data_IF_943447419746
#
_entry.id   IF_943447419746
#
_cell.length_a   1.000
_cell.length_b   1.000
_cell.length_c   1.000
_cell.angle_alpha   90.00
_cell.angle_beta   90.00
_cell.angle_gamma   90.00
#
_symmetry.space_group_name_H-M   'P 1'
#
loop_
_entity.id
_entity.type
_entity.pdbx_description
1 polymer ?
#
# COMPACT_ATOMS: atom_id res chain seq x y z
N UNK A 1 70.98 25.39 15.89
CA UNK A 1 69.72 25.73 16.78
C UNK A 1 69.10 26.60 16.29
N UNK A 2 68.31 26.14 15.17
CA UNK A 2 67.16 25.88 15.03
C UNK A 2 65.89 26.13 15.52
N UNK A 3 64.99 26.95 14.51
CA UNK A 3 63.68 26.68 13.77
C UNK A 3 63.01 27.77 14.81
N UNK A 4 61.01 27.84 15.00
CA UNK A 4 60.32 27.48 13.78
C UNK A 4 60.15 28.88 12.81
N UNK A 5 59.43 28.52 11.81
CA UNK A 5 58.86 28.93 10.84
C UNK A 5 57.48 28.90 10.90
N UNK A 6 57.13 29.82 10.81
CA UNK A 6 55.14 29.86 11.21
C UNK A 6 54.42 28.96 10.38
N UNK A 7 54.05 28.01 10.73
CA UNK A 7 52.87 26.73 10.30
C UNK A 7 51.64 27.93 10.64
N UNK A 8 50.58 27.73 9.56
CA UNK A 8 49.24 28.19 9.71
C UNK A 8 48.36 26.91 10.10
N UNK A 9 47.91 26.72 11.09
CA UNK A 9 46.79 25.75 11.13
C UNK A 9 45.86 25.69 10.61
N UNK A 10 45.81 24.80 9.22
CA UNK A 10 44.40 24.30 8.49
C UNK A 10 43.79 23.21 8.95
N UNK A 11 42.45 23.62 9.83
CA UNK A 11 42.01 22.07 10.86
C UNK A 11 41.49 21.69 9.40
N UNK A 12 41.94 19.93 9.26
CA UNK A 12 41.47 19.07 7.96
C UNK A 12 40.13 18.65 9.14
N UNK A 13 39.03 18.85 9.07
CA UNK A 13 37.93 17.83 9.38
C UNK A 13 38.42 16.48 8.78
N UNK A 14 37.72 15.26 9.30
CA UNK A 14 37.52 14.10 9.09
C UNK A 14 36.53 13.85 8.48
N UNK A 15 36.42 13.72 7.25
CA UNK A 15 34.77 12.81 6.67
C UNK A 15 34.50 11.81 7.30
N UNK A 16 34.43 11.45 8.78
CA UNK A 16 33.95 10.50 8.91
C UNK A 16 32.89 9.65 8.42
N UNK A 17 33.18 9.04 7.78
CA UNK A 17 32.05 8.00 6.87
C UNK A 17 30.83 7.13 7.49
N UNK A 18 30.13 7.90 8.31
CA UNK A 18 29.22 7.01 9.10
C UNK A 18 28.86 5.88 8.51
N UNK A 19 29.15 4.84 8.46
CA UNK A 19 28.32 3.42 7.93
C UNK A 19 26.90 3.40 8.51
N UNK A 20 25.74 3.64 7.13
CA UNK A 20 24.99 3.56 7.50
C UNK A 20 23.90 1.58 8.12
N UNK A 21 24.42 1.70 9.72
CA UNK A 21 23.91 0.56 9.95
C UNK A 21 22.11 0.59 10.33
N UNK A 22 22.20 -0.50 8.69
CA UNK A 22 20.88 -0.55 8.12
C UNK A 22 20.39 -1.98 8.91
N UNK A 23 21.12 -2.34 10.37
CA UNK A 23 20.93 -3.27 11.06
C UNK A 23 20.37 -2.63 12.34
N UNK A 24 20.19 -1.79 12.65
CA UNK A 24 18.99 -1.82 13.96
C UNK A 24 17.48 -2.66 13.40
N UNK A 25 17.45 -3.40 13.75
CA UNK A 25 16.59 -4.48 14.25
C UNK A 25 15.69 -3.73 15.42
N UNK A 26 14.73 -3.12 14.88
CA UNK A 26 13.47 -2.59 15.38
C UNK A 26 13.19 -3.95 16.49
N UNK A 27 12.67 -3.90 17.63
CA UNK A 27 12.08 -4.98 18.57
C UNK A 27 11.18 -5.78 17.84
N UNK A 28 10.92 -6.99 17.70
CA UNK A 28 10.50 -7.83 16.80
C UNK A 28 8.71 -7.99 17.56
N UNK A 29 8.56 -7.28 18.50
CA UNK A 29 7.14 -7.24 19.06
C UNK A 29 6.23 -6.53 18.93
N UNK A 30 6.42 -5.98 17.37
CA UNK A 30 5.38 -4.84 17.05
C UNK A 30 3.82 -5.71 16.78
N UNK A 31 3.16 -5.53 18.01
CA UNK A 31 1.53 -6.04 18.28
C UNK A 31 1.47 -5.40 17.16
N UNK A 32 0.96 -6.16 16.41
CA UNK A 32 0.07 -5.96 14.80
C UNK A 32 -1.75 -5.96 15.45
N UNK A 33 -1.50 -4.39 15.82
CA UNK A 33 -3.17 -4.28 16.25
C UNK A 33 -3.97 -4.05 15.01
N UNK A 34 -4.73 -4.60 14.80
CA UNK A 34 -5.77 -4.34 13.06
C UNK A 34 -6.12 -3.31 13.23
N UNK A 35 -6.17 -2.47 12.20
CA UNK A 35 -6.16 -1.00 11.97
C UNK A 35 -7.91 -0.91 12.43
N UNK A 36 -8.23 0.48 12.62
CA UNK A 36 -9.57 0.25 13.28
C UNK A 36 -10.22 -0.01 12.08
N UNK A 37 -11.71 -0.75 11.94
CA UNK A 37 -12.63 -1.13 10.80
C UNK A 37 -12.88 0.28 10.63
N UNK A 38 -12.61 0.86 8.92
CA UNK A 38 -13.41 2.25 8.78
C UNK A 38 -14.37 1.75 7.67
N UNK A 39 -15.69 2.87 7.76
CA UNK A 39 -17.12 2.49 6.60
C UNK A 39 -17.51 1.89 7.01
N UNK A 40 -19.02 1.88 6.73
CA UNK A 40 -19.64 1.04 6.79
C UNK A 40 -19.60 -0.26 6.35
N UNK A 41 -20.66 -1.26 6.81
CA UNK A 41 -20.76 -2.70 6.23
C UNK A 41 -21.56 -2.77 5.13
N UNK A 42 -20.65 -3.59 3.76
CA UNK A 42 -21.50 -3.73 2.74
C UNK A 42 -22.30 -4.21 3.11
N UNK A 43 -23.58 -4.00 1.78
CA UNK A 43 -24.87 -4.27 1.13
C UNK A 43 -25.08 -5.69 0.30
N UNK A 44 -23.98 -5.88 -0.37
CA UNK A 44 -23.20 -6.25 -1.66
C UNK A 44 -23.90 -7.77 -1.61
N UNK A 45 -24.47 -8.09 -2.29
CA UNK A 45 -25.65 -9.88 -1.86
C UNK A 45 -24.59 -10.22 -3.75
N UNK A 46 -25.11 -11.63 -3.42
CA UNK A 46 -24.82 -12.51 -5.12
C UNK A 46 -25.37 -12.03 -6.19
N UNK A 47 -26.41 -11.61 -5.91
CA UNK A 47 -27.16 -10.78 -7.30
C UNK A 47 -26.42 -9.97 -8.29
N UNK A 48 -26.31 -8.90 -6.75
CA UNK A 48 -25.32 -7.46 -7.64
C UNK A 48 -24.42 -7.92 -8.23
N UNK A 49 -23.35 -9.12 -7.53
CA UNK A 49 -21.72 -9.58 -8.24
C UNK A 49 -22.62 -10.10 -9.74
N UNK A 50 -23.38 -11.19 -9.89
CA UNK A 50 -24.00 -11.46 -10.84
C UNK A 50 -23.76 -10.28 -12.20
N UNK A 51 -24.48 -9.10 -11.33
CA UNK A 51 -24.53 -8.00 -12.44
C UNK A 51 -23.74 -7.53 -12.86
N UNK A 52 -22.48 -6.90 -11.86
CA UNK A 52 -21.43 -5.83 -11.33
C UNK A 52 -20.52 -7.24 -12.55
N UNK A 53 -20.39 -8.20 -13.09
CA UNK A 53 -19.80 -9.20 -13.82
C UNK A 53 -19.99 -8.79 -15.11
N UNK A 54 -21.39 -8.87 -15.47
CA UNK A 54 -21.99 -7.90 -16.75
C UNK A 54 -21.84 -7.05 -17.24
N UNK A 55 -22.13 -6.38 -16.00
CA UNK A 55 -22.31 -4.72 -16.38
C UNK A 55 -20.61 -3.95 -16.53
N UNK A 56 -19.75 -4.42 -15.77
CA UNK A 56 -18.54 -4.36 -15.98
C UNK A 56 -17.68 -5.31 -17.01
N UNK A 57 -18.12 -6.26 -17.47
CA UNK A 57 -17.39 -7.31 -18.47
C UNK A 57 -16.15 -7.75 -17.98
N UNK A 58 -16.15 -8.40 -16.58
CA UNK A 58 -15.19 -8.75 -15.73
C UNK A 58 -15.07 -10.53 -16.44
N UNK A 59 -13.80 -10.28 -16.38
CA UNK A 59 -13.58 -11.86 -16.81
C UNK A 59 -14.04 -13.10 -15.75
N UNK A 60 -14.06 -14.09 -16.23
CA UNK A 60 -14.50 -15.60 -15.59
C UNK A 60 -13.45 -15.66 -14.32
N UNK A 61 -12.04 -15.11 -14.65
CA UNK A 61 -11.02 -15.43 -14.16
C UNK A 61 -11.00 -14.89 -12.57
N UNK A 62 -11.67 -13.90 -12.88
CA UNK A 62 -11.76 -13.40 -11.77
C UNK A 62 -12.61 -13.76 -10.41
N UNK A 63 -12.54 -14.01 -9.79
CA UNK A 63 -13.08 -14.54 -8.72
C UNK A 63 -13.72 -13.26 -8.01
N UNK A 64 -15.20 -12.91 -8.18
CA UNK A 64 -16.17 -12.09 -7.15
C UNK A 64 -16.60 -12.91 -5.70
N UNK A 65 -16.60 -12.19 -4.33
CA UNK A 65 -17.70 -12.99 -3.30
C UNK A 65 -18.42 -12.19 -2.93
N UNK A 66 -19.27 -12.41 -1.99
CA UNK A 66 -20.45 -11.28 -1.47
C UNK A 66 -19.45 -11.20 0.21
N UNK A 67 -19.40 -9.93 0.53
CA UNK A 67 -18.53 -10.05 2.16
C UNK A 67 -19.48 -10.47 3.01
N UNK A 68 -18.99 -10.65 3.98
CA UNK A 68 -19.86 -10.79 4.97
C UNK A 68 -20.26 -9.69 6.07
N UNK A 69 -21.32 -9.88 6.88
CA UNK A 69 -21.98 -8.62 7.51
C UNK A 69 -20.57 -7.89 8.25
N UNK A 70 -19.58 -8.54 8.87
CA UNK A 70 -18.50 -8.50 9.52
C UNK A 70 -17.74 -7.59 8.87
N UNK A 71 -17.59 -7.54 7.76
CA UNK A 71 -16.51 -7.70 6.98
C UNK A 71 -17.16 -5.93 5.88
N UNK A 72 -15.58 -5.28 6.26
CA UNK A 72 -15.67 -4.23 5.60
C UNK A 72 -14.91 -3.68 4.47
N UNK A 73 -14.39 -2.53 3.45
CA UNK A 73 -13.56 -2.30 3.05
C UNK A 73 -12.15 -2.22 3.87
N UNK A 74 -11.68 -2.02 4.37
CA UNK A 74 -10.78 -1.68 5.39
C UNK A 74 -10.34 -3.15 5.86
N UNK A 75 -10.99 -4.30 5.78
CA UNK A 75 -10.62 -5.51 6.28
C UNK A 75 -10.07 -6.72 5.34
N UNK A 76 -9.08 -6.78 6.31
CA UNK A 76 -7.74 -7.94 5.68
C UNK A 76 -8.30 -8.80 5.11
N UNK A 77 -8.44 -9.57 4.20
CA UNK A 77 -8.43 -11.00 4.01
C UNK A 77 -7.79 -11.42 3.04
N UNK A 78 -6.76 -12.64 3.15
CA UNK A 78 -6.02 -13.37 2.74
C UNK A 78 -6.69 -13.71 1.75
N UNK A 79 -5.85 -13.68 0.46
CA UNK A 79 -5.44 -14.22 -0.66
C UNK A 79 -6.87 -13.38 -1.57
N UNK A 80 -7.22 -12.19 -1.06
CA UNK A 80 -8.14 -11.34 -1.88
C UNK A 80 -8.06 -10.00 -1.50
N UNK A 81 -8.99 -9.36 -2.32
CA UNK A 81 -8.84 -7.62 -2.12
C UNK A 81 -10.93 -7.09 -1.68
N UNK A 82 -10.58 -6.45 -0.90
CA UNK A 82 -12.51 -6.00 -0.86
C UNK A 82 -11.94 -4.09 -2.08
N UNK A 83 -12.71 -4.17 -2.79
CA UNK A 83 -13.04 -3.20 -3.17
C UNK A 83 -14.22 -2.70 -3.55
N UNK A 84 -14.62 -1.20 -3.75
CA UNK A 84 -15.65 -0.27 -3.55
C UNK A 84 -16.37 -0.42 -5.35
N UNK A 85 -17.83 -0.54 -5.86
CA UNK A 85 -18.13 -0.26 -6.81
C UNK A 85 -17.73 0.53 -7.76
N UNK A 86 -17.34 1.64 -7.58
CA UNK A 86 -16.65 2.88 -7.56
C UNK A 86 -15.28 2.77 -8.66
N UNK A 87 -14.63 1.38 -7.88
CA UNK A 87 -12.95 1.04 -8.66
C UNK A 87 -13.52 0.57 -9.91
N UNK A 88 -14.44 -0.54 -10.24
CA UNK A 88 -14.97 -0.63 -11.61
C UNK A 88 -15.27 0.34 -12.85
N UNK A 89 -16.06 1.56 -11.74
CA UNK A 89 -16.13 2.58 -12.68
C UNK A 89 -14.82 3.63 -13.10
N UNK A 90 -13.78 3.28 -12.33
CA UNK A 90 -12.60 3.88 -12.58
C UNK A 90 -11.56 3.06 -13.58
N UNK A 91 -12.30 1.92 -13.84
CA UNK A 91 -11.71 1.06 -15.12
C UNK A 91 -10.63 -0.13 -14.27
N UNK A 92 -10.60 -0.53 -12.90
CA UNK A 92 -10.37 -1.80 -12.46
C UNK A 92 -10.91 -3.19 -13.28
N UNK A 93 -9.92 -3.98 -13.64
CA UNK A 93 -10.54 -5.18 -14.70
C UNK A 93 -9.46 -6.25 -14.19
N UNK A 94 -9.41 -6.47 -12.58
CA UNK A 94 -8.72 -7.08 -12.54
C UNK A 94 -7.46 -7.72 -12.12
N UNK A 95 -6.75 -6.51 -13.00
CA UNK A 95 -5.27 -6.55 -12.78
C UNK A 95 -5.16 -5.01 -11.73
N UNK A 96 -4.67 -5.30 -10.51
CA UNK A 96 -3.54 -4.39 -10.12
C UNK A 96 -2.55 -4.27 -9.86
N UNK A 97 -1.96 -2.76 -10.87
CA UNK A 97 -0.75 -2.69 -10.97
C UNK A 97 0.36 -2.88 -9.73
N UNK A 98 1.52 -3.35 -10.28
CA UNK A 98 2.93 -3.66 -9.56
C UNK A 98 2.75 -2.32 -8.43
N UNK A 99 2.72 -1.30 -9.05
CA UNK A 99 3.07 -0.14 -8.10
C UNK A 99 2.29 0.15 -7.20
N UNK A 100 0.88 -0.09 -7.26
CA UNK A 100 -0.58 0.19 -6.49
C UNK A 100 -0.03 -1.17 -5.41
N UNK A 101 0.42 -2.56 -5.58
CA UNK A 101 0.76 -3.43 -4.58
C UNK A 101 2.17 -2.83 -3.86
N UNK A 102 2.77 -2.27 -4.18
CA UNK A 102 4.09 -1.65 -3.51
C UNK A 102 3.69 -0.43 -2.72
N UNK A 103 2.99 0.58 -3.31
CA UNK A 103 2.24 1.39 -2.32
C UNK A 103 1.51 0.82 -1.35
N UNK A 104 0.85 0.29 -1.61
CA UNK A 104 -0.45 -0.65 -0.27
C UNK A 104 0.78 -1.13 0.67
N UNK A 105 1.42 -2.06 0.17
CA UNK A 105 2.53 -2.56 1.09
C UNK A 105 3.60 -1.19 2.14
N UNK A 106 3.72 -0.39 1.34
CA UNK A 106 4.80 0.68 1.57
C UNK A 106 4.13 1.37 3.09
N UNK A 107 2.78 1.50 2.97
CA UNK A 107 2.16 2.46 3.95
C UNK A 107 0.92 1.35 4.27
N UNK A 108 1.66 -0.31 4.32
CA UNK A 108 0.89 -1.18 5.12
C UNK A 108 -1.39 -1.06 4.81
N UNK A 109 -1.26 -0.50 3.88
CA UNK A 109 -2.89 -0.35 3.99
C UNK A 109 -3.39 -1.37 2.78
N UNK A 110 -4.91 -1.58 2.89
CA UNK A 110 -5.21 -2.26 1.77
C UNK A 110 -5.20 -1.47 0.65
N UNK A 111 -5.36 -1.97 -1.23
CA UNK A 111 -5.59 -1.29 -1.81
C UNK A 111 -7.50 -0.90 -1.86
N UNK A 112 -8.28 -1.52 -1.16
CA UNK A 112 -9.40 -0.98 -0.57
C UNK A 112 -9.18 0.08 0.06
N UNK A 113 -8.34 1.11 0.75
CA UNK A 113 -8.48 2.00 1.18
C UNK A 113 -7.76 3.23 0.35
N UNK A 114 -7.67 2.92 -1.21
CA UNK A 114 -7.45 3.92 -2.00
C UNK A 114 -8.96 4.61 -2.42
N UNK A 115 -8.76 5.80 -2.16
CA UNK A 115 -9.92 6.68 -2.96
C UNK A 115 -10.09 5.94 -4.62
N UNK A 116 -11.33 5.89 -5.00
CA UNK A 116 -11.57 5.25 -6.16
C UNK A 116 -11.00 6.15 -7.07
N UNK A 117 -10.95 7.72 -7.44
CA UNK A 117 -10.86 8.30 -8.33
C UNK A 117 -9.22 8.31 -8.62
N UNK A 118 -8.22 7.94 -7.62
CA UNK A 118 -6.84 7.54 -7.33
C UNK A 118 -6.73 6.51 -8.38
N UNK A 119 -7.43 5.56 -8.40
CA UNK A 119 -6.94 4.70 -9.58
C UNK A 119 -7.07 4.80 -10.87
N UNK A 120 -7.65 6.01 -11.22
CA UNK A 120 -7.74 6.57 -12.72
C UNK A 120 -6.23 7.02 -12.95
N UNK A 121 -5.79 7.41 -12.18
CA UNK A 121 -4.50 7.98 -12.37
C UNK A 121 -3.13 7.01 -12.53
N UNK A 122 -3.53 6.08 -11.95
CA UNK A 122 -2.38 4.55 -12.33
C UNK A 122 -2.84 3.67 -13.75
N UNK A 123 -3.82 4.12 -14.10
CA UNK A 123 -4.09 3.74 -15.42
C UNK A 123 -3.12 3.92 -16.62
N UNK A 124 -2.91 5.01 -16.57
CA UNK A 124 -2.01 6.00 -17.92
C UNK A 124 -0.62 5.59 -17.27
N UNK A 125 0.10 4.68 -16.69
CA UNK A 125 1.53 4.60 -16.46
C UNK A 125 1.76 3.31 -17.10
#
# INVERSE_FOLDING_TARGET
MDSPVSRSDSSSEPCEGSDCNLMALLPLSFVYTAPPLVGPASSVGEDELAEWRSRYSLPSSIILWSPTPEERASSYIPGGIAVYEAFFDSGLRGVIPALIVGLCNLFEISPSQLNPPAWRSYRTI
#
